data_IF_221730134340
#
_entry.id   IF_221730134340
#
_cell.length_a   1.000
_cell.length_b   1.000
_cell.length_c   1.000
_cell.angle_alpha   90.00
_cell.angle_beta   90.00
_cell.angle_gamma   90.00
#
_symmetry.space_group_name_H-M   'P 1'
#
loop_
_entity.id
_entity.type
_entity.pdbx_description
1 polymer ?
#
# COMPACT_ATOMS: atom_id res chain seq x y z
N UNK A 1 -0.22 -8.80 -10.79
CA UNK A 1 -1.35 -8.10 -11.11
C UNK A 1 -2.31 -9.04 -10.33
N UNK A 2 -2.83 -8.40 -9.13
CA UNK A 2 -3.96 -8.34 -8.30
C UNK A 2 -5.29 -8.06 -8.54
N UNK A 3 -6.44 -9.10 -8.40
CA UNK A 3 -7.81 -8.81 -9.02
C UNK A 3 -8.02 -7.78 -7.60
N UNK A 4 -9.12 -6.44 -7.87
CA UNK A 4 -9.87 -5.59 -7.24
C UNK A 4 -9.96 -5.77 -6.11
N UNK A 5 -11.09 -7.29 -5.73
CA UNK A 5 -10.93 -8.19 -4.46
C UNK A 5 -9.73 -8.54 -3.77
N UNK A 6 -8.74 -8.73 -4.63
CA UNK A 6 -7.45 -9.75 -3.48
C UNK A 6 -6.82 -8.30 -3.18
N UNK A 7 -6.92 -7.42 -4.17
CA UNK A 7 -5.96 -6.03 -3.57
C UNK A 7 -6.69 -5.23 -2.44
N UNK A 8 -8.08 -5.26 -2.17
CA UNK A 8 -8.97 -5.06 -1.20
C UNK A 8 -9.07 -5.12 0.27
N UNK A 9 -8.96 -6.49 -0.32
CA UNK A 9 -8.47 -8.30 0.68
C UNK A 9 -7.62 -7.79 1.73
N UNK A 10 -6.53 -7.72 0.61
CA UNK A 10 -5.04 -7.06 1.27
C UNK A 10 -4.92 -6.10 2.00
N UNK A 11 -5.07 -4.94 1.18
CA UNK A 11 -5.10 -3.63 2.38
C UNK A 11 -5.89 -3.68 3.37
N UNK A 12 -7.32 -4.03 3.57
CA UNK A 12 -7.73 -4.57 4.87
C UNK A 12 -6.91 -5.34 5.86
N UNK A 13 -6.43 -6.37 5.53
CA UNK A 13 -5.51 -6.54 6.47
C UNK A 13 -4.06 -5.69 6.42
N UNK A 14 -3.72 -5.23 5.77
CA UNK A 14 -2.79 -4.26 5.98
C UNK A 14 -2.60 -3.50 6.88
N UNK A 15 -4.47 -2.73 7.45
CA UNK A 15 -4.57 -1.96 7.90
C UNK A 15 -4.92 -2.90 9.40
N UNK A 16 -5.45 -4.20 9.42
CA UNK A 16 -5.58 -4.42 10.56
C UNK A 16 -3.85 -4.95 11.41
N UNK A 17 -2.75 -5.30 10.14
CA UNK A 17 -1.43 -5.50 10.98
C UNK A 17 -0.83 -3.71 11.35
N UNK A 18 -1.23 -2.95 10.59
CA UNK A 18 -0.90 -1.49 11.36
C UNK A 18 -1.35 -0.78 12.43
N UNK A 19 -2.35 -1.20 12.45
CA UNK A 19 -3.51 -0.92 13.96
C UNK A 19 -2.70 -1.55 15.00
N UNK A 20 -2.43 -2.66 15.18
CA UNK A 20 -1.64 -3.47 15.70
C UNK A 20 -0.14 -3.08 16.22
N UNK A 21 0.64 -2.62 15.10
CA UNK A 21 1.87 -2.22 15.10
C UNK A 21 2.36 -0.59 15.10
N UNK A 22 1.13 0.43 15.24
CA UNK A 22 1.49 1.69 15.41
C UNK A 22 2.13 2.30 15.75
N UNK A 23 2.00 1.99 17.32
CA UNK A 23 2.55 1.97 18.26
C UNK A 23 4.22 1.88 18.08
N UNK A 24 4.78 1.10 17.11
CA UNK A 24 5.70 0.61 17.01
C UNK A 24 6.25 1.72 15.89
N UNK A 25 8.20 1.05 15.40
CA UNK A 25 8.45 1.89 14.17
C UNK A 25 7.80 1.13 13.20
N UNK A 26 7.64 2.03 11.64
CA UNK A 26 7.33 1.28 10.49
C UNK A 26 8.23 0.44 9.72
N UNK A 27 9.23 0.21 10.58
CA UNK A 27 10.05 -1.38 9.94
C UNK A 27 9.39 -2.40 10.08
N UNK A 28 8.83 -2.43 11.29
CA UNK A 28 8.08 -3.77 12.10
C UNK A 28 7.27 -4.12 11.41
N UNK A 29 6.08 -2.44 10.78
CA UNK A 29 5.25 -2.82 10.34
C UNK A 29 5.06 -3.82 8.63
N UNK A 30 5.93 -3.12 8.01
CA UNK A 30 6.27 -3.39 6.93
C UNK A 30 7.20 -4.98 6.55
N UNK A 31 7.68 -5.70 8.13
CA UNK A 31 8.60 -6.58 8.13
C UNK A 31 7.24 -7.44 7.86
N UNK A 32 6.68 -7.81 9.38
CA UNK A 32 5.18 -8.34 8.96
C UNK A 32 4.26 -8.45 8.18
N UNK A 33 4.08 -7.27 7.12
CA UNK A 33 3.38 -7.57 6.08
C UNK A 33 4.17 -8.10 4.81
N UNK A 34 5.22 -8.14 4.85
CA UNK A 34 6.80 -8.95 4.06
C UNK A 34 6.31 -10.20 4.13
N UNK A 35 6.40 -10.32 5.44
CA UNK A 35 6.15 -12.01 6.05
C UNK A 35 5.31 -12.91 5.39
N UNK A 36 3.81 -11.81 5.84
CA UNK A 36 2.27 -12.30 5.49
C UNK A 36 2.12 -12.75 3.93
N UNK A 37 2.60 -11.48 3.01
CA UNK A 37 1.94 -11.64 1.70
C UNK A 37 2.84 -11.55 0.60
N UNK A 38 4.58 -11.44 0.83
CA UNK A 38 5.30 -11.61 0.48
C UNK A 38 5.74 -10.10 -0.20
N UNK A 39 6.97 -10.02 -1.36
CA UNK A 39 7.14 -8.80 -2.08
C UNK A 39 6.35 -8.31 -2.65
N UNK A 40 6.36 -8.98 -4.05
CA UNK A 40 5.58 -8.78 -5.13
C UNK A 40 3.88 -8.14 -4.33
N UNK A 41 3.39 -9.00 -4.06
CA UNK A 41 1.66 -8.62 -3.32
C UNK A 41 1.57 -6.88 -2.59
N UNK A 42 2.99 -6.79 -1.85
CA UNK A 42 3.41 -5.94 -0.96
C UNK A 42 3.48 -4.61 -1.85
N UNK A 43 4.07 -4.76 -2.40
CA UNK A 43 4.51 -3.66 -3.39
C UNK A 43 3.26 -3.17 -4.53
N UNK A 44 2.71 -4.26 -4.94
CA UNK A 44 1.46 -3.43 -5.81
C UNK A 44 0.41 -3.32 -4.81
N UNK A 45 0.19 -3.44 -3.91
CA UNK A 45 -1.06 -3.32 -2.99
C UNK A 45 -0.79 -1.49 -2.43
N UNK A 46 0.78 -1.55 -2.34
CA UNK A 46 0.96 0.02 -2.00
C UNK A 46 0.73 0.76 -2.97
N UNK A 47 1.25 0.40 -4.62
CA UNK A 47 1.20 1.75 -5.51
C UNK A 47 -0.55 1.39 -6.20
N UNK A 48 -1.23 0.49 -5.87
CA UNK A 48 -2.45 0.83 -5.71
C UNK A 48 -3.33 1.85 -5.02
N UNK A 49 -2.87 1.67 -3.52
CA UNK A 49 -3.28 2.71 -2.99
C UNK A 49 -2.80 3.83 -3.07
N UNK A 50 -1.18 3.91 -3.54
CA UNK A 50 -0.96 5.65 -3.69
C UNK A 50 -1.40 6.17 -5.01
N UNK A 51 -1.83 5.36 -5.82
CA UNK A 51 -2.16 5.86 -7.10
C UNK A 51 -3.64 6.57 -6.80
N UNK A 52 -4.58 5.55 -5.88
CA UNK A 52 -5.84 5.96 -5.73
C UNK A 52 -5.86 7.19 -4.81
N UNK A 53 -4.72 7.46 -4.11
CA UNK A 53 -4.76 8.80 -3.04
C UNK A 53 -3.44 9.76 -3.96
N UNK A 54 -3.54 10.29 -5.14
CA UNK A 54 -2.33 10.63 -5.80
C UNK A 54 -2.75 12.38 -5.81
N UNK A 55 -3.91 12.65 -5.53
CA UNK A 55 -4.22 13.76 -5.28
C UNK A 55 -3.92 14.21 -3.68
N UNK A 56 -3.37 13.20 -2.76
CA UNK A 56 -3.23 13.76 -1.61
C UNK A 56 -2.17 14.58 -1.41
N UNK A 57 -0.96 14.61 -2.21
CA UNK A 57 0.20 15.11 -1.99
C UNK A 57 1.47 14.55 -1.46
N UNK A 58 0.27 13.95 0.00
CA UNK A 58 1.86 13.18 0.76
C UNK A 58 2.68 12.22 0.80
N UNK A 59 2.39 11.49 -0.59
CA UNK A 59 3.06 10.38 -0.72
C UNK A 59 3.80 11.12 -2.12
N UNK A 60 5.29 11.47 -1.89
CA UNK A 60 5.84 12.37 -3.54
C UNK A 60 7.34 11.75 -3.28
N UNK A 61 8.09 12.52 -4.01
CA UNK A 61 9.43 12.04 -4.31
C UNK A 61 9.94 10.93 -5.14
N UNK A 62 10.96 10.34 -4.10
CA UNK A 62 11.72 9.10 -4.23
C UNK A 62 10.72 7.93 -3.99
N UNK A 63 9.80 8.43 -2.92
CA UNK A 63 8.65 6.89 -2.81
C UNK A 63 7.35 7.02 -3.61
N UNK A 64 7.06 8.23 -4.53
CA UNK A 64 6.27 8.08 -5.71
C UNK A 64 6.83 7.65 -7.16
N UNK A 65 8.05 7.70 -7.08
CA UNK A 65 8.75 7.31 -8.28
C UNK A 65 8.69 5.98 -8.37
N UNK A 66 8.55 5.31 -7.22
CA UNK A 66 8.67 3.74 -7.06
C UNK A 66 7.74 3.38 -7.18
N UNK A 67 6.28 3.87 -6.44
CA UNK A 67 5.10 3.33 -6.37
C UNK A 67 4.86 3.41 -8.36
N UNK A 68 5.04 4.21 -8.68
CA UNK A 68 4.52 4.51 -9.96
C UNK A 68 4.93 3.60 -10.82
N UNK A 69 6.40 3.26 -10.81
CA UNK A 69 6.88 1.97 -11.42
C UNK A 69 6.66 0.69 -11.22
N UNK A 70 5.35 0.15 -10.55
CA UNK A 70 4.93 -0.85 -9.99
C UNK A 70 3.64 -0.91 -11.23
N UNK A 71 3.34 -1.72 -11.70
CA UNK A 71 2.49 -2.28 -12.68
C UNK A 71 0.95 -2.68 -11.95
N UNK A 72 -0.24 -1.92 -11.68
CA UNK A 72 -1.04 -2.18 -11.08
C UNK A 72 -2.31 -2.32 -11.66
N UNK A 73 -3.61 -3.09 -11.67
CA UNK A 73 -4.72 -3.38 -11.82
C UNK A 73 -4.88 -1.85 -11.93
N UNK A 74 -5.67 -1.38 -13.26
CA UNK A 74 -6.19 -0.30 -13.43
C UNK A 74 -7.65 -0.02 -13.17
N UNK A 75 -8.02 -1.32 -13.25
CA UNK A 75 -9.54 -1.11 -12.42
C UNK A 75 -9.66 -1.31 -11.25
N UNK A 76 -8.49 -1.32 -10.26
CA UNK A 76 -8.76 -1.10 -8.84
C UNK A 76 -8.60 0.49 -8.60
N UNK A 77 -8.46 1.19 -9.33
CA UNK A 77 -8.05 2.57 -9.33
C UNK A 77 -9.34 3.63 -9.75
N UNK A 78 -10.45 3.11 -10.32
CA UNK A 78 -11.67 3.78 -11.21
C UNK A 78 -12.66 3.25 -9.66
N UNK A 79 -12.21 4.88 -9.03
CA UNK A 79 -13.42 5.17 -8.07
C UNK A 79 -14.83 5.58 -8.18
N UNK A 80 -14.65 6.13 -9.53
CA UNK A 80 -16.45 6.26 -9.91
C UNK A 80 -17.30 5.36 -9.89
N UNK A 81 -16.85 4.15 -9.86
CA UNK A 81 -17.50 3.24 -9.59
C UNK A 81 -17.85 2.67 -8.20
N UNK A 82 -19.34 2.43 -7.49
CA UNK A 82 -19.79 2.76 -6.64
C UNK A 82 -19.43 1.21 -5.98
N UNK A 83 -19.16 0.46 -6.90
CA UNK A 83 -18.94 -1.13 -6.44
C UNK A 83 -17.50 -1.54 -6.53
N UNK A 84 -16.84 -0.90 -6.52
CA UNK A 84 -15.22 -0.69 -6.36
C UNK A 84 -15.06 -1.33 -4.57
N UNK A 85 -14.66 -2.74 -4.75
CA UNK A 85 -13.94 -3.17 -3.24
C UNK A 85 -13.29 -2.25 -2.64
N UNK A 86 -11.84 -1.38 -3.35
CA UNK A 86 -11.36 -0.73 -2.90
C UNK A 86 -11.84 0.56 -1.80
N UNK A 87 -12.92 1.07 -2.16
CA UNK A 87 -13.51 2.04 -1.69
C UNK A 87 -13.53 1.59 -0.07
N UNK A 88 -14.24 0.26 -0.22
CA UNK A 88 -14.74 -0.14 1.36
C UNK A 88 -13.78 -0.67 1.93
N UNK A 89 -12.65 -1.10 1.93
CA UNK A 89 -11.22 -1.44 2.32
C UNK A 89 -10.61 -0.50 3.60
N UNK A 90 -10.85 0.53 3.82
CA UNK A 90 -10.22 1.51 4.69
C UNK A 90 -9.26 2.01 4.44
N UNK A 91 -9.16 2.83 3.07
CA UNK A 91 -8.65 3.56 2.60
C UNK A 91 -7.71 4.84 3.21
N UNK A 92 -8.78 5.37 4.48
CA UNK A 92 -8.43 6.49 4.91
C UNK A 92 -7.99 5.81 6.13
N UNK A 93 -8.05 4.78 6.83
CA UNK A 93 -7.96 3.91 8.39
C UNK A 93 -6.58 4.17 8.57
N UNK A 94 -5.58 4.53 7.33
CA UNK A 94 -4.43 5.01 7.55
C UNK A 94 -3.99 6.16 6.85
N UNK A 95 -3.02 7.46 7.62
CA UNK A 95 -2.99 8.22 7.14
C UNK A 95 -2.20 8.27 6.27
N UNK A 96 -2.09 9.22 4.90
CA UNK A 96 -1.37 8.89 4.06
C UNK A 96 0.46 9.11 4.17
N UNK A 97 0.59 10.13 5.31
CA UNK A 97 2.00 10.79 5.66
C UNK A 97 3.00 9.33 6.71
N UNK A 98 1.97 8.23 6.80
CA UNK A 98 2.18 7.14 7.65
C UNK A 98 2.51 5.82 6.58
N UNK A 99 1.42 6.01 5.80
CA UNK A 99 1.70 5.27 4.09
C UNK A 99 2.97 5.49 3.74
N UNK A 100 3.77 6.98 3.32
CA UNK A 100 4.58 6.91 2.94
C UNK A 100 5.71 6.58 3.69
N UNK A 101 5.98 6.72 5.01
CA UNK A 101 6.50 6.19 6.14
C UNK A 101 7.14 4.84 5.69
N UNK A 102 5.90 3.80 5.45
CA UNK A 102 6.16 2.67 5.10
C UNK A 102 6.21 2.40 3.87
N UNK A 103 5.99 2.73 3.04
CA UNK A 103 6.82 2.77 1.60
C UNK A 103 8.43 3.55 1.80
N UNK A 104 8.80 4.41 2.03
CA UNK A 104 10.54 4.20 2.47
C UNK A 104 10.77 3.06 3.24
N UNK A 105 9.84 2.49 4.19
CA UNK A 105 10.76 1.06 4.54
C UNK A 105 10.68 0.18 3.72
N UNK A 106 9.91 -0.35 3.01
CA UNK A 106 9.55 -1.21 2.30
C UNK A 106 10.23 -0.96 0.98
N UNK A 107 10.94 0.16 0.41
CA UNK A 107 12.12 0.23 -0.27
C UNK A 107 13.44 0.16 -0.09
N UNK A 108 13.27 0.26 1.13
CA UNK A 108 14.95 0.19 1.69
C UNK A 108 15.01 -1.35 2.17
N UNK A 109 14.05 -1.78 2.59
CA UNK A 109 14.18 -3.47 2.51
C UNK A 109 14.14 -4.06 1.15
N UNK A 110 13.36 -3.68 0.15
CA UNK A 110 13.73 -4.39 -0.75
C UNK A 110 14.63 -3.93 -1.61
N UNK A 111 15.44 -3.15 -1.36
CA UNK A 111 17.04 -2.71 -2.13
C UNK A 111 18.07 -3.63 -1.73
N UNK A 112 17.72 -4.29 -0.21
CA UNK A 112 18.84 -5.07 0.20
C UNK A 112 18.53 -6.29 0.10
N UNK A 113 17.49 -7.00 -0.20
CA UNK A 113 17.25 -8.05 -0.69
C UNK A 113 17.33 -8.37 -2.32
N UNK A 114 18.73 -7.78 -2.89
CA UNK A 114 18.94 -8.07 -4.22
C UNK A 114 20.59 -9.02 -4.57
#
# INVERSE_FOLDING_TARGET
>A
MLKVNECADVWKNIVKLYNKTKDKSPVVTIEQILERFGKETTEEVFATVAAIKAGDGRIYGKNREYMNSITINPDAVVMSECNNPMMYCGLDDIHSAHIDQMITELRSICQFLK
#
